data_IF_050666591870
#
_entry.id   IF_050666591870
#
_cell.length_a   1.000
_cell.length_b   1.000
_cell.length_c   1.000
_cell.angle_alpha   90.00
_cell.angle_beta   90.00
_cell.angle_gamma   90.00
#
_symmetry.space_group_name_H-M   'P 1'
#
loop_
_entity.id
_entity.type
_entity.pdbx_description
1 polymer ?
#
# COMPACT_ATOMS: atom_id res chain seq x y z
N UNK A 1 0.40 -74.31 50.56
CA UNK A 1 -0.60 -74.11 49.18
C UNK A 1 -0.14 -72.71 48.82
N UNK A 2 1.04 -72.35 47.91
CA UNK A 2 1.17 -72.53 46.75
C UNK A 2 0.55 -71.72 45.79
N UNK A 3 0.72 -70.71 45.37
CA UNK A 3 1.03 -69.60 44.15
C UNK A 3 -0.74 -69.90 43.59
N UNK A 4 -0.70 -68.28 42.59
CA UNK A 4 0.31 -67.50 41.68
C UNK A 4 0.26 -65.90 42.08
N UNK A 5 1.36 -65.55 41.63
CA UNK A 5 1.66 -64.85 40.42
C UNK A 5 0.58 -64.31 39.44
N UNK A 6 1.20 -62.81 38.54
CA UNK A 6 0.56 -62.33 37.80
C UNK A 6 -0.08 -61.01 38.54
N UNK A 7 0.20 -59.52 37.83
CA UNK A 7 0.53 -59.03 36.76
C UNK A 7 1.18 -57.43 36.86
N UNK A 8 2.44 -57.13 36.02
CA UNK A 8 2.66 -55.83 36.03
C UNK A 8 1.67 -54.91 35.48
N UNK A 9 1.04 -53.72 35.89
CA UNK A 9 0.40 -52.40 34.97
C UNK A 9 0.48 -51.19 35.81
N UNK A 10 2.02 -50.79 35.09
CA UNK A 10 1.86 -49.11 35.20
C UNK A 10 1.00 -48.74 34.55
N UNK A 11 -0.18 -47.96 35.26
CA UNK A 11 -1.20 -46.70 34.59
C UNK A 11 -0.62 -45.74 34.65
N UNK A 12 -0.08 -44.65 33.22
CA UNK A 12 0.57 -43.67 33.46
C UNK A 12 -0.74 -43.16 32.59
N UNK A 13 -1.14 -42.26 33.42
CA UNK A 13 -1.90 -40.78 33.28
C UNK A 13 -1.60 -39.85 32.53
N UNK A 14 -2.03 -39.99 31.30
CA UNK A 14 -1.74 -39.19 30.07
C UNK A 14 -2.93 -37.79 30.28
N UNK A 15 -2.19 -36.81 31.34
CA UNK A 15 -2.76 -35.85 30.69
C UNK A 15 -3.38 -35.44 29.23
N UNK A 16 -4.20 -35.71 28.55
CA UNK A 16 -5.13 -34.84 27.48
C UNK A 16 -6.01 -33.43 27.60
N UNK A 17 -4.45 -32.54 27.84
CA UNK A 17 -5.13 -31.10 27.91
C UNK A 17 -5.28 -31.03 25.97
N UNK A 18 -6.67 -31.07 25.69
CA UNK A 18 -7.64 -30.41 24.85
C UNK A 18 -6.91 -29.23 24.33
N UNK A 19 -6.41 -28.17 24.13
CA UNK A 19 -5.98 -27.11 23.63
C UNK A 19 -6.92 -26.81 22.67
N UNK A 20 -8.43 -26.34 22.61
CA UNK A 20 -9.27 -26.28 21.52
C UNK A 20 -8.51 -24.51 20.61
N UNK A 21 -8.14 -24.90 19.49
CA UNK A 21 -7.39 -23.80 18.61
C UNK A 21 -8.78 -22.31 19.04
N UNK A 22 -7.69 -21.52 19.59
CA UNK A 22 -7.74 -19.55 20.16
C UNK A 22 -7.93 -18.95 18.57
N UNK A 23 -9.11 -18.79 18.31
CA UNK A 23 -9.56 -18.25 16.86
C UNK A 23 -9.14 -17.06 17.26
N UNK A 24 -8.19 -16.41 16.55
CA UNK A 24 -7.91 -14.70 16.63
C UNK A 24 -9.13 -14.05 16.47
N UNK A 25 -9.29 -13.50 17.89
CA UNK A 25 -10.14 -12.16 17.83
C UNK A 25 -9.97 -11.18 17.68
N UNK A 26 -10.16 -10.62 16.37
CA UNK A 26 -10.52 -9.35 15.86
C UNK A 26 -9.07 -8.45 16.15
N UNK A 27 -7.94 -8.84 15.44
CA UNK A 27 -6.70 -8.18 15.24
C UNK A 27 -7.29 -7.40 14.22
N UNK A 28 -6.88 -5.79 14.08
CA UNK A 28 -7.39 -4.98 13.39
C UNK A 28 -6.34 -6.14 11.64
N UNK A 29 -6.90 -5.95 10.58
CA UNK A 29 -5.82 -6.26 9.48
C UNK A 29 -4.34 -5.75 9.49
N UNK A 30 -3.36 -6.43 9.51
CA UNK A 30 -1.87 -6.28 9.37
C UNK A 30 -1.62 -5.31 8.23
N UNK A 31 -2.32 -4.05 8.14
CA UNK A 31 -2.10 -3.11 7.11
C UNK A 31 -0.71 -2.93 6.70
N UNK A 32 0.29 -2.85 7.60
CA UNK A 32 1.54 -2.68 7.38
C UNK A 32 1.75 -4.01 6.07
N UNK A 33 1.51 -5.33 6.63
CA UNK A 33 2.09 -6.70 5.81
C UNK A 33 1.41 -6.12 4.51
N UNK A 34 0.25 -6.01 4.74
CA UNK A 34 -0.61 -5.39 3.02
C UNK A 34 -0.01 -5.09 2.56
N UNK A 35 0.50 -3.69 2.55
CA UNK A 35 1.65 -2.50 2.06
C UNK A 35 2.43 -2.98 1.38
N UNK A 36 3.49 -3.93 1.97
CA UNK A 36 4.95 -4.84 1.55
C UNK A 36 4.47 -5.65 0.52
N UNK A 37 2.96 -6.62 0.72
CA UNK A 37 2.36 -7.64 -0.13
C UNK A 37 1.76 -6.87 -1.17
N UNK A 38 1.23 -5.82 -1.02
CA UNK A 38 0.77 -4.90 -2.55
C UNK A 38 2.10 -4.45 -2.84
N UNK A 39 3.21 -3.94 -2.76
CA UNK A 39 4.70 -3.54 -3.40
C UNK A 39 5.13 -4.62 -4.19
N UNK A 40 5.16 -6.03 -3.36
CA UNK A 40 5.57 -7.09 -4.20
C UNK A 40 4.86 -7.65 -5.48
N UNK A 41 3.55 -7.60 -5.07
CA UNK A 41 2.86 -8.47 -5.73
C UNK A 41 1.53 -7.47 -7.32
N UNK A 42 1.85 -5.99 -7.15
CA UNK A 42 1.02 -5.15 -7.70
C UNK A 42 1.93 -4.13 -7.72
N UNK A 43 2.51 -3.58 -6.97
CA UNK A 43 2.95 -2.02 -7.22
C UNK A 43 4.23 -2.14 -8.38
N UNK A 44 4.86 -3.00 -9.14
CA UNK A 44 5.04 -2.79 -10.14
C UNK A 44 4.42 -2.20 -11.44
N UNK A 45 3.11 -2.69 -11.65
CA UNK A 45 1.84 -2.20 -12.69
C UNK A 45 1.24 -0.87 -12.17
N UNK A 46 0.55 -0.73 -10.72
CA UNK A 46 -0.05 -0.12 -10.07
C UNK A 46 0.42 0.98 -9.67
N UNK A 47 1.90 1.03 -9.02
CA UNK A 47 2.30 2.11 -8.76
C UNK A 47 2.52 1.53 -7.16
N UNK A 48 3.31 1.68 -6.36
CA UNK A 48 3.54 1.30 -4.83
C UNK A 48 2.65 1.73 -4.01
N UNK A 49 1.67 3.08 -4.43
CA UNK A 49 1.15 3.48 -3.59
C UNK A 49 -0.60 3.19 -4.07
N UNK A 50 -0.44 2.87 -5.73
CA UNK A 50 -2.23 2.22 -5.98
C UNK A 50 -2.33 3.16 -6.43
N UNK A 51 -1.70 4.54 -6.76
CA UNK A 51 -2.49 5.42 -8.02
C UNK A 51 -2.37 4.72 -9.75
N UNK A 52 -1.82 3.89 -10.29
CA UNK A 52 -1.84 3.28 -11.42
C UNK A 52 -0.29 4.48 -11.88
N UNK A 53 0.00 3.59 -13.23
CA UNK A 53 1.09 3.85 -13.97
C UNK A 53 0.43 3.96 -15.50
N UNK A 54 1.11 4.26 -16.52
CA UNK A 54 0.46 4.06 -17.88
C UNK A 54 0.41 2.47 -18.02
N UNK A 55 0.90 1.63 -17.66
CA UNK A 55 1.07 -0.13 -17.60
C UNK A 55 -0.28 -0.21 -16.94
N UNK A 56 -0.46 0.17 -15.86
CA UNK A 56 -2.11 -0.46 -15.31
C UNK A 56 -2.78 0.86 -14.11
N UNK A 57 -4.54 0.86 -14.24
CA UNK A 57 -4.79 2.10 -13.87
C UNK A 57 -4.96 2.07 -12.17
N UNK A 58 -5.31 3.04 -11.66
CA UNK A 58 -5.31 3.17 -10.06
C UNK A 58 -6.02 2.22 -9.38
N UNK A 59 -5.90 1.53 -7.83
CA UNK A 59 -6.65 0.50 -7.76
C UNK A 59 -7.56 1.28 -6.41
N UNK A 60 -7.36 2.85 -5.94
CA UNK A 60 -8.05 2.83 -4.82
C UNK A 60 -9.52 2.76 -4.86
N UNK A 61 -10.17 3.21 -3.45
CA UNK A 61 -11.40 3.33 -3.51
C UNK A 61 -12.34 2.07 -4.29
N UNK A 62 -11.91 1.15 -4.06
CA UNK A 62 -12.79 -0.46 -4.85
C UNK A 62 -12.41 -1.02 -3.16
N UNK A 63 -13.48 -2.00 -3.18
CA UNK A 63 -13.85 -2.51 -1.94
C UNK A 63 -13.22 -4.30 -2.19
N UNK A 64 -12.85 -4.68 -0.94
CA UNK A 64 -11.97 -6.03 -1.07
C UNK A 64 -12.28 -7.15 -1.57
N UNK A 65 -13.94 -7.11 -1.79
CA UNK A 65 -14.23 -8.25 -2.68
C UNK A 65 -14.17 -7.45 -4.40
N UNK A 66 -14.30 -6.39 -4.76
CA UNK A 66 -14.14 -6.03 -5.87
C UNK A 66 -12.22 -6.08 -6.52
N UNK A 67 -11.65 -5.74 -5.38
CA UNK A 67 -10.17 -6.28 -5.45
C UNK A 67 -9.81 -7.72 -5.94
N UNK A 68 -10.64 -8.66 -4.82
CA UNK A 68 -10.06 -10.08 -5.17
C UNK A 68 -10.96 -10.80 -6.03
N UNK A 69 -11.97 -10.21 -7.10
CA UNK A 69 -12.70 -10.86 -8.05
C UNK A 69 -11.87 -10.62 -8.96
N UNK A 70 -11.49 -8.86 -9.50
CA UNK A 70 -10.66 -8.73 -10.09
C UNK A 70 -9.07 -9.39 -10.44
N UNK A 71 -8.14 -9.30 -9.23
CA UNK A 71 -7.22 -10.52 -9.21
C UNK A 71 -7.47 -12.14 -9.49
N UNK A 72 -8.39 -12.53 -9.21
CA UNK A 72 -8.68 -14.23 -9.51
C UNK A 72 -9.31 -14.12 -11.05
N UNK A 73 -10.22 -13.25 -11.09
CA UNK A 73 -11.08 -13.32 -12.72
C UNK A 73 -10.90 -12.02 -12.93
N UNK A 74 -9.64 -11.77 -13.78
CA UNK A 74 -9.30 -10.53 -14.46
C UNK A 74 -10.47 -9.95 -15.34
N UNK A 75 -10.84 -8.23 -15.51
CA UNK A 75 -11.23 -8.18 -16.95
C UNK A 75 -10.19 -7.12 -17.58
N UNK A 76 -9.99 -6.99 -19.04
CA UNK A 76 -8.83 -6.54 -19.34
C UNK A 76 -7.42 -7.36 -19.77
N UNK A 77 -6.25 -6.66 -19.38
CA UNK A 77 -5.36 -6.99 -19.91
C UNK A 77 -4.28 -7.81 -18.79
N UNK A 78 -4.80 -7.64 -17.31
CA UNK A 78 -4.62 -8.17 -15.93
C UNK A 78 -4.48 -9.45 -16.50
N UNK A 79 -3.52 -10.19 -15.88
CA UNK A 79 -3.58 -12.05 -15.54
C UNK A 79 -3.72 -12.45 -14.46
N UNK A 80 -4.54 -13.42 -14.19
CA UNK A 80 -5.21 -13.78 -13.15
C UNK A 80 -3.72 -14.49 -12.17
N UNK A 81 -3.73 -14.25 -10.84
CA UNK A 81 -2.97 -14.56 -9.67
C UNK A 81 -3.46 -15.63 -9.23
N UNK A 82 -3.41 -17.14 -8.79
CA UNK A 82 -4.32 -18.38 -8.42
C UNK A 82 -3.37 -17.90 -6.97
N UNK A 83 -4.43 -18.62 -5.94
CA UNK A 83 -4.36 -18.67 -4.86
C UNK A 83 -3.41 -19.61 -4.03
N UNK A 84 -2.44 -20.21 -5.35
CA UNK A 84 -1.27 -21.02 -4.81
C UNK A 84 -0.07 -20.30 -5.09
N UNK A 85 0.06 -19.28 -5.56
CA UNK A 85 1.02 -17.80 -6.14
C UNK A 85 0.62 -16.82 -5.06
N UNK A 86 -0.36 -16.26 -4.35
CA UNK A 86 -1.02 -15.47 -3.76
C UNK A 86 -2.00 -16.33 -3.08
N UNK A 87 -2.44 -16.61 -1.47
CA UNK A 87 -3.10 -16.82 -0.94
C UNK A 87 -4.19 -16.20 -0.68
N UNK A 88 -5.33 -16.84 -0.85
CA UNK A 88 -6.58 -16.03 -0.36
C UNK A 88 -6.61 -14.78 1.03
N UNK A 89 -5.84 -14.95 2.16
CA UNK A 89 -5.01 -14.57 3.36
C UNK A 89 -4.78 -13.42 3.11
N UNK A 90 -3.21 -13.56 2.09
CA UNK A 90 -2.37 -12.83 1.83
C UNK A 90 -2.92 -11.85 0.97
N UNK A 91 -4.47 -12.03 0.23
CA UNK A 91 -5.24 -10.69 -0.94
C UNK A 91 -5.88 -10.21 -0.10
N UNK A 92 -6.41 -10.72 1.18
CA UNK A 92 -7.10 -10.10 2.19
C UNK A 92 -6.64 -8.65 2.64
N UNK A 93 -5.27 -9.15 2.99
CA UNK A 93 -4.51 -8.38 3.84
C UNK A 93 -3.91 -6.89 2.33
N UNK A 94 -3.46 -7.53 1.47
CA UNK A 94 -3.64 -6.65 0.42
C UNK A 94 -4.55 -5.62 0.00
N UNK A 95 -5.83 -6.36 -0.17
CA UNK A 95 -7.30 -5.52 -0.43
C UNK A 95 -7.59 -4.35 1.17
N UNK A 96 -7.22 -4.92 2.14
CA UNK A 96 -7.41 -4.12 3.27
C UNK A 96 -6.56 -2.93 3.23
N UNK A 97 -4.95 -3.03 2.94
CA UNK A 97 -4.25 -2.17 2.70
C UNK A 97 -5.21 -0.96 1.37
N UNK A 98 -5.19 -1.16 0.22
CA UNK A 98 -5.86 -0.89 -0.90
C UNK A 98 -6.87 -0.14 -0.44
N UNK A 99 -8.37 -0.57 0.32
CA UNK A 99 -8.91 0.07 1.30
C UNK A 99 -8.86 1.13 2.26
N UNK A 100 -7.63 0.86 2.74
CA UNK A 100 -7.04 1.81 3.89
C UNK A 100 -6.59 3.21 3.07
N UNK A 101 -6.21 3.03 1.97
CA UNK A 101 -5.78 4.40 0.70
C UNK A 101 -6.82 4.99 0.99
N UNK A 102 -6.87 6.63 0.45
CA UNK A 102 -7.41 7.77 0.42
C UNK A 102 -8.33 7.60 -0.78
N UNK A 103 -9.70 7.17 -0.81
CA UNK A 103 -10.24 6.61 -2.26
C UNK A 103 -10.38 8.02 -3.32
N UNK A 104 -9.65 8.82 -2.98
CA UNK A 104 -8.85 9.71 -4.20
C UNK A 104 -8.21 10.21 -3.46
N UNK A 105 -6.88 10.91 -4.00
CA UNK A 105 -6.00 12.18 -4.05
C UNK A 105 -6.82 13.21 -4.50
N UNK A 106 -7.32 14.01 -3.23
CA UNK A 106 -8.38 15.32 -3.45
C UNK A 106 -7.80 15.97 -4.75
N UNK A 107 -8.48 15.93 -5.84
CA UNK A 107 -8.48 17.07 -6.91
C UNK A 107 -8.35 18.78 -5.88
N UNK A 108 -7.31 19.29 -5.96
CA UNK A 108 -6.68 20.38 -5.42
C UNK A 108 -6.68 21.54 -6.45
N UNK A 109 -8.26 22.59 -6.00
CA UNK A 109 -8.13 23.38 -6.87
C UNK A 109 -7.74 24.68 -6.57
N UNK A 110 -6.73 24.41 -5.89
CA UNK A 110 -5.48 25.20 -6.05
C UNK A 110 -4.58 24.96 -7.19
N UNK A 111 -3.90 26.12 -7.82
CA UNK A 111 -3.11 26.52 -8.88
C UNK A 111 -1.53 26.91 -8.23
N UNK A 112 -0.70 26.32 -8.87
CA UNK A 112 0.67 26.68 -8.63
C UNK A 112 1.01 28.02 -8.34
N UNK A 113 2.02 28.41 -8.04
CA UNK A 113 1.93 30.22 -8.03
C UNK A 113 3.39 30.14 -8.98
N UNK A 114 3.72 30.90 -9.58
CA UNK A 114 4.46 31.03 -11.01
C UNK A 114 6.08 30.80 -10.06
N UNK A 115 6.06 30.91 -8.92
CA UNK A 115 7.46 31.25 -8.40
C UNK A 115 7.79 29.84 -7.75
N UNK A 116 6.38 29.13 -7.17
CA UNK A 116 6.59 27.51 -7.03
C UNK A 116 7.54 26.59 -8.00
N UNK A 117 6.65 26.68 -9.20
CA UNK A 117 6.65 26.06 -10.34
C UNK A 117 8.51 25.57 -10.66
N UNK A 118 8.99 26.29 -10.43
CA UNK A 118 10.62 25.40 -10.66
C UNK A 118 11.06 24.45 -9.88
N UNK A 119 10.41 25.15 -8.42
CA UNK A 119 10.70 23.49 -7.33
C UNK A 119 9.77 22.21 -7.47
N UNK A 120 8.59 22.29 -8.12
CA UNK A 120 7.72 21.25 -8.41
C UNK A 120 8.21 20.91 -9.45
N UNK A 121 8.86 21.32 -10.33
CA UNK A 121 9.41 20.37 -11.34
C UNK A 121 10.69 19.83 -10.90
N UNK A 122 11.83 20.55 -10.55
CA UNK A 122 12.59 20.02 -9.90
C UNK A 122 12.46 18.70 -8.72
N UNK A 123 11.57 18.76 -8.28
CA UNK A 123 11.21 18.01 -7.05
C UNK A 123 10.40 16.62 -8.07
N UNK A 124 9.55 16.92 -8.92
CA UNK A 124 9.30 15.72 -9.73
C UNK A 124 10.35 15.05 -10.54
N UNK A 125 11.15 15.70 -10.94
CA UNK A 125 12.64 14.85 -11.50
C UNK A 125 13.03 14.33 -10.11
N UNK A 126 13.33 14.62 -8.88
CA UNK A 126 14.32 14.25 -8.30
C UNK A 126 13.09 12.47 -7.84
N UNK A 127 11.80 12.31 -8.25
CA UNK A 127 10.86 11.40 -8.16
C UNK A 127 10.42 10.73 -9.28
N UNK A 128 11.17 10.78 -10.13
CA UNK A 128 10.98 10.47 -11.67
C UNK A 128 11.14 9.11 -11.49
N UNK A 129 12.21 8.37 -11.45
CA UNK A 129 12.34 6.98 -10.82
C UNK A 129 12.17 6.51 -9.29
N UNK A 130 11.30 5.63 -8.94
CA UNK A 130 11.41 5.06 -7.98
C UNK A 130 11.98 4.26 -7.45
N UNK A 131 12.99 3.66 -7.82
CA UNK A 131 13.73 2.82 -7.53
C UNK A 131 15.22 3.48 -6.85
N UNK A 132 15.60 4.90 -8.20
CA UNK A 132 16.23 5.51 -7.73
C UNK A 132 16.09 7.21 -7.68
N UNK A 133 15.19 7.11 -6.70
CA UNK A 133 14.30 8.46 -6.49
C UNK A 133 15.84 8.99 -5.38
N UNK A 134 15.70 10.45 -6.02
CA UNK A 134 16.29 11.63 -4.53
C UNK A 134 15.67 12.23 -4.06
N UNK A 135 15.24 11.35 -2.85
CA UNK A 135 14.10 11.72 -1.70
C UNK A 135 14.59 12.93 -1.08
N UNK A 136 16.15 13.29 -1.21
CA UNK A 136 16.59 14.21 0.29
C UNK A 136 16.44 15.28 -0.96
N UNK A 137 16.78 15.34 -2.12
CA UNK A 137 16.83 16.60 -2.88
C UNK A 137 15.43 16.75 -3.46
N UNK A 138 14.28 16.20 -3.73
CA UNK A 138 12.72 16.25 -3.55
C UNK A 138 12.46 16.91 -2.22
N UNK A 139 12.65 16.20 -1.25
CA UNK A 139 11.98 17.50 0.18
C UNK A 139 12.37 18.57 0.03
N UNK A 140 13.97 18.89 0.03
CA UNK A 140 14.27 20.37 -0.26
C UNK A 140 13.52 20.97 -1.33
N UNK A 141 13.73 20.50 -2.25
CA UNK A 141 12.92 21.92 -3.25
C UNK A 141 11.23 21.72 -2.38
N UNK A 142 10.76 21.00 -2.30
CA UNK A 142 9.02 20.90 -2.23
C UNK A 142 9.42 21.98 -0.90
N UNK A 143 10.47 21.85 0.17
CA UNK A 143 10.22 23.24 1.14
C UNK A 143 10.73 24.33 0.92
N UNK A 144 11.04 24.51 -0.28
CA UNK A 144 11.64 25.31 -0.88
C UNK A 144 10.12 26.23 -1.51
N UNK A 145 9.40 25.38 -1.90
CA UNK A 145 7.85 25.71 -3.11
C UNK A 145 7.26 26.75 -1.68
N UNK A 146 7.10 25.80 -0.38
CA UNK A 146 6.12 26.13 0.66
C UNK A 146 6.40 27.50 1.74
N UNK A 147 7.75 27.66 1.16
CA UNK A 147 8.67 28.68 1.54
C UNK A 147 8.01 29.47 0.93
N UNK A 148 7.48 29.80 -0.51
CA UNK A 148 7.73 31.32 -0.94
C UNK A 148 5.98 31.02 -1.56
N UNK A 149 5.17 29.74 -0.68
CA UNK A 149 3.67 30.12 -0.83
C UNK A 149 3.08 30.17 0.63
N UNK A 150 1.58 30.31 0.95
CA UNK A 150 0.62 30.43 2.07
C UNK A 150 -0.12 30.35 1.95
N UNK A 151 -1.10 29.75 2.51
CA UNK A 151 -2.71 29.08 3.05
C UNK A 151 -2.87 28.17 2.33
N UNK A 152 -3.68 27.78 1.72
CA UNK A 152 -4.01 26.14 0.89
C UNK A 152 -2.57 25.68 -0.05
N UNK A 153 -2.54 26.19 -0.75
CA UNK A 153 -0.78 26.07 -1.74
C UNK A 153 -0.01 25.54 -0.60
N UNK A 154 0.43 26.32 0.46
CA UNK A 154 1.20 25.64 1.20
C UNK A 154 1.60 24.38 2.21
N UNK A 155 -0.45 24.31 2.23
CA UNK A 155 -0.90 22.86 3.17
C UNK A 155 -0.48 21.63 2.00
N UNK A 156 -1.13 21.94 0.81
CA UNK A 156 -0.85 21.37 -0.28
C UNK A 156 0.48 20.71 -0.42
N UNK A 157 1.69 21.79 -0.24
CA UNK A 157 3.23 21.24 -0.43
C UNK A 157 3.84 20.67 0.69
N UNK A 158 3.16 20.57 2.28
CA UNK A 158 3.42 20.12 3.35
C UNK A 158 2.66 18.71 3.03
N UNK A 159 1.83 18.40 2.41
CA UNK A 159 0.98 16.94 1.93
C UNK A 159 1.98 16.29 0.90
N UNK A 160 2.50 17.01 0.24
CA UNK A 160 3.16 16.39 -0.69
C UNK A 160 4.99 15.92 0.10
N UNK A 161 5.36 16.66 0.99
CA UNK A 161 6.60 16.42 1.90
C UNK A 161 6.39 15.22 2.50
N UNK A 162 4.97 15.26 3.38
CA UNK A 162 4.73 14.12 4.44
C UNK A 162 4.60 13.16 3.53
N UNK A 163 3.64 12.72 2.01
CA UNK A 163 3.38 11.78 1.68
C UNK A 163 4.95 11.31 1.22
N UNK A 164 5.90 11.77 0.75
CA UNK A 164 7.42 11.54 0.55
C UNK A 164 7.86 10.79 1.38
N UNK A 165 7.61 11.26 2.84
CA UNK A 165 8.41 10.91 4.29
C UNK A 165 7.90 9.76 4.60
N UNK A 166 6.41 9.19 4.19
CA UNK A 166 5.37 7.64 4.63
C UNK A 166 6.04 7.01 3.11
N UNK A 167 6.92 7.57 2.65
CA UNK A 167 7.19 6.47 1.53
C UNK A 167 6.51 6.35 0.20
N UNK A 168 4.82 7.33 -0.20
CA UNK A 168 4.44 7.40 -0.78
C UNK A 168 4.94 8.24 -2.34
N UNK A 169 6.21 8.81 -2.10
CA UNK A 169 6.67 9.46 -3.39
C UNK A 169 5.81 9.27 -4.92
N UNK A 170 5.26 8.21 -4.84
CA UNK A 170 4.44 8.41 -6.34
C UNK A 170 2.83 9.40 -5.61
N UNK A 171 2.33 8.48 -5.01
CA UNK A 171 1.29 10.09 -4.70
C UNK A 171 1.68 11.23 -4.82
N UNK A 172 2.75 11.75 -4.21
CA UNK A 172 3.30 13.37 -4.54
C UNK A 172 3.50 13.84 -6.11
N UNK A 173 4.11 12.41 -6.44
CA UNK A 173 4.36 12.84 -7.84
C UNK A 173 3.17 12.65 -9.32
N UNK A 174 2.55 12.26 -8.42
CA UNK A 174 1.01 12.28 -9.84
C UNK A 174 0.14 13.91 -9.19
N UNK A 175 0.36 13.36 -8.13
CA UNK A 175 -0.97 14.76 -7.63
C UNK A 175 0.14 16.08 -7.81
N UNK A 176 1.38 16.36 -8.04
CA UNK A 176 2.15 17.31 -8.27
C UNK A 176 2.15 17.45 -10.06
N UNK A 177 2.13 16.41 -10.61
CA UNK A 177 1.64 16.60 -12.42
C UNK A 177 0.49 17.00 -12.69
N UNK A 178 -0.73 16.59 -12.13
CA UNK A 178 -1.88 17.18 -11.86
C UNK A 178 -2.05 18.78 -12.06
N UNK A 179 -1.32 19.10 -10.87
CA UNK A 179 -1.14 20.62 -10.34
C UNK A 179 -0.62 21.49 -11.30
N UNK A 180 0.61 20.74 -11.68
CA UNK A 180 1.21 21.47 -12.87
C UNK A 180 0.34 21.23 -14.31
N UNK A 181 -0.76 20.46 -14.59
CA UNK A 181 -1.42 19.96 -15.77
C UNK A 181 -0.41 19.09 -16.78
N UNK A 182 0.60 18.14 -16.39
CA UNK A 182 1.13 17.69 -16.76
C UNK A 182 0.79 16.12 -16.54
N UNK A 183 -0.30 15.90 -16.73
CA UNK A 183 -1.21 14.79 -16.73
C UNK A 183 -1.46 14.08 -18.24
N UNK A 184 -0.36 13.38 -19.06
CA UNK A 184 -0.49 12.84 -20.25
C UNK A 184 -2.52 12.74 -20.54
N UNK A 185 -2.97 13.63 -21.66
CA UNK A 185 -3.68 13.08 -22.23
C UNK A 185 -3.78 11.87 -22.92
N UNK A 186 -4.19 10.84 -22.06
CA UNK A 186 -4.00 9.51 -23.20
C UNK A 186 -4.91 9.63 -24.50
#
# INVERSE_FOLDING_TARGET
MIRPSTFLLLAALVLAACSAPTQPTGAAPDVAGGQELFALNCGECHGEDGLGTDEAPAVLGHSVEELTNQVRTPEGDMEAIPPDKLSDEDLALIAAYVASLPAEAAHSDVAASPDAVPHLEAALEAIRDHENMDRETALAHLEQAAALTDGEEAELYQEFIESIVQGRAGNARHEMKELLGLMESD
#
